data_IF_188103069736
#
_entry.id   IF_188103069736
#
_cell.length_a   1.000
_cell.length_b   1.000
_cell.length_c   1.000
_cell.angle_alpha   90.00
_cell.angle_beta   90.00
_cell.angle_gamma   90.00
#
_symmetry.space_group_name_H-M   'P 1'
#
loop_
_entity.id
_entity.type
_entity.pdbx_description
1 polymer ?
#
# COMPACT_ATOMS: atom_id res chain seq x y z
N UNK A 1 -25.19 25.84 -26.00
CA UNK A 1 -25.46 24.34 -25.83
C UNK A 1 -24.12 24.33 -25.26
N UNK A 2 -23.03 24.14 -24.64
CA UNK A 2 -23.22 23.24 -23.46
C UNK A 2 -22.83 22.26 -23.43
N UNK A 3 -21.32 21.69 -22.67
CA UNK A 3 -20.80 21.84 -21.62
C UNK A 3 -19.22 21.34 -21.45
N UNK A 4 -18.39 22.43 -21.23
CA UNK A 4 -17.33 22.00 -20.82
C UNK A 4 -16.33 22.33 -19.81
N UNK A 5 -17.90 22.78 -19.10
CA UNK A 5 -17.30 23.26 -17.31
C UNK A 5 -17.11 21.89 -16.51
N UNK A 6 -16.58 20.90 -17.02
CA UNK A 6 -16.16 19.87 -15.81
C UNK A 6 -14.41 19.61 -15.25
N UNK A 7 -14.14 20.04 -16.94
CA UNK A 7 -12.36 19.55 -16.51
C UNK A 7 -11.88 20.68 -15.84
N UNK A 8 -12.13 21.53 -14.90
CA UNK A 8 -11.44 22.51 -14.26
C UNK A 8 -11.60 22.55 -13.24
N UNK A 9 -11.46 21.34 -12.66
CA UNK A 9 -11.77 20.70 -11.35
C UNK A 9 -10.68 19.74 -11.02
N UNK A 10 -9.99 19.46 -12.02
CA UNK A 10 -8.63 18.31 -12.04
C UNK A 10 -7.60 19.00 -11.21
N UNK A 11 -7.87 19.94 -10.28
CA UNK A 11 -6.11 19.92 -9.71
C UNK A 11 -5.60 18.15 -8.88
N UNK A 12 -4.59 17.41 -9.89
CA UNK A 12 -3.94 17.30 -9.36
C UNK A 12 -3.37 17.51 -8.61
N UNK A 13 -3.76 17.17 -7.23
CA UNK A 13 -2.55 17.98 -5.73
C UNK A 13 -1.30 17.66 -6.49
N UNK A 14 -0.31 18.72 -6.61
CA UNK A 14 1.00 18.89 -6.64
C UNK A 14 1.24 18.44 -5.59
N UNK A 15 2.68 17.91 -5.64
CA UNK A 15 3.58 17.38 -4.58
C UNK A 15 3.62 18.51 -3.53
N UNK A 16 2.70 18.51 -2.41
CA UNK A 16 2.68 19.28 -1.49
C UNK A 16 3.71 18.23 -0.46
N UNK A 17 4.43 18.14 -0.31
CA UNK A 17 4.83 17.82 1.54
C UNK A 17 3.98 17.78 2.34
N UNK A 18 2.70 16.81 2.35
CA UNK A 18 1.55 16.59 3.55
C UNK A 18 2.69 16.37 4.42
N UNK A 19 2.21 16.53 6.34
CA UNK A 19 3.00 16.41 7.53
C UNK A 19 2.95 15.02 7.42
N UNK A 20 3.87 14.14 6.96
CA UNK A 20 3.70 12.60 7.27
C UNK A 20 2.92 11.98 8.31
N UNK A 21 1.40 11.80 8.51
CA UNK A 21 0.62 10.91 9.54
C UNK A 21 1.00 10.39 10.69
N UNK A 22 1.20 10.87 11.46
CA UNK A 22 2.23 10.37 12.44
C UNK A 22 2.19 8.92 12.41
N UNK A 23 2.89 7.97 12.89
CA UNK A 23 3.08 6.93 13.32
C UNK A 23 2.10 5.97 13.65
N UNK A 24 0.48 5.95 13.38
CA UNK A 24 -0.18 5.37 13.92
C UNK A 24 -0.11 3.95 14.35
N UNK A 25 -1.41 3.41 14.44
CA UNK A 25 -1.29 2.20 14.51
C UNK A 25 -0.79 0.77 13.77
N UNK A 26 -0.74 1.38 12.58
CA UNK A 26 -0.33 0.74 11.10
C UNK A 26 1.12 1.01 11.02
N UNK A 27 1.71 1.69 11.73
CA UNK A 27 3.80 2.13 11.79
C UNK A 27 3.55 3.54 10.92
N UNK A 28 5.08 2.98 10.00
CA UNK A 28 5.08 4.04 9.45
C UNK A 28 4.55 3.67 8.02
N UNK A 29 3.60 2.90 7.84
CA UNK A 29 2.83 2.37 6.29
C UNK A 29 2.12 3.59 5.55
N UNK A 30 1.43 4.80 6.51
CA UNK A 30 1.06 5.94 5.90
C UNK A 30 2.07 7.24 5.15
N UNK A 31 3.01 6.20 5.31
CA UNK A 31 4.85 7.15 4.71
C UNK A 31 5.34 6.51 3.75
N UNK A 32 4.92 5.19 3.51
CA UNK A 32 5.94 4.53 2.38
C UNK A 32 4.93 5.20 1.09
N UNK A 33 5.65 5.35 0.08
CA UNK A 33 4.56 5.43 -1.07
C UNK A 33 3.90 4.06 -1.73
N UNK A 34 2.64 3.90 -2.37
CA UNK A 34 1.95 3.17 -2.66
C UNK A 34 2.55 1.90 -3.69
N UNK A 35 3.58 2.61 -4.68
CA UNK A 35 4.82 2.47 -5.60
C UNK A 35 5.09 1.13 -5.19
N UNK A 36 5.99 1.40 -4.01
CA UNK A 36 6.88 0.69 -3.42
C UNK A 36 6.18 -0.59 -2.72
N UNK A 37 5.16 -0.47 -2.01
CA UNK A 37 4.16 -1.29 -1.79
C UNK A 37 3.63 -2.44 -2.77
N UNK A 38 3.39 -1.67 -3.78
CA UNK A 38 2.77 -2.53 -5.17
C UNK A 38 4.01 -3.23 -5.58
N UNK A 39 5.21 -2.55 -5.82
CA UNK A 39 6.21 -3.18 -6.43
C UNK A 39 6.39 -4.48 -5.40
N UNK A 40 6.50 -4.06 -4.03
CA UNK A 40 6.58 -5.78 -3.00
C UNK A 40 5.34 -6.36 -3.13
N UNK A 41 4.62 -6.39 -3.02
CA UNK A 41 3.36 -7.36 -3.39
C UNK A 41 3.46 -7.88 -4.41
N UNK A 42 3.67 -7.69 -5.91
CA UNK A 42 4.16 -8.51 -6.90
C UNK A 42 5.13 -9.15 -6.82
N UNK A 43 5.82 -9.11 -5.75
CA UNK A 43 7.16 -10.47 -5.43
C UNK A 43 6.52 -11.64 -5.01
N UNK A 44 5.75 -11.43 -4.56
CA UNK A 44 4.43 -12.72 -3.70
C UNK A 44 3.65 -13.27 -4.52
N UNK A 45 3.87 -12.92 -5.54
CA UNK A 45 2.61 -13.03 -6.54
C UNK A 45 1.09 -13.77 -6.18
N UNK A 46 0.06 -13.31 -6.86
CA UNK A 46 -1.23 -13.60 -6.45
C UNK A 46 -1.74 -14.02 -5.33
N UNK A 47 -2.32 -13.57 -4.36
CA UNK A 47 -2.87 -14.28 -3.43
C UNK A 47 -3.94 -15.20 -3.43
N UNK A 48 -3.68 -16.43 -3.40
CA UNK A 48 -4.23 -17.75 -3.99
C UNK A 48 -4.86 -18.82 -2.50
N UNK A 49 -5.91 -19.43 -2.93
CA UNK A 49 -6.75 -19.96 -1.19
C UNK A 49 -5.56 -20.68 -0.11
N UNK A 50 -4.96 -21.38 -0.70
CA UNK A 50 -3.83 -21.89 0.00
C UNK A 50 -2.37 -21.33 0.67
N UNK A 51 -2.60 -20.05 0.08
CA UNK A 51 -1.54 -18.88 0.58
C UNK A 51 -1.79 -18.80 1.67
N UNK A 52 -0.26 -18.47 2.73
CA UNK A 52 -0.56 -18.45 3.76
C UNK A 52 -1.43 -16.48 4.54
N UNK A 53 -2.12 -16.72 5.44
CA UNK A 53 -3.05 -15.50 5.54
C UNK A 53 -2.55 -14.18 5.56
N UNK A 54 -0.73 -14.33 6.54
CA UNK A 54 0.16 -13.24 6.73
C UNK A 54 1.26 -13.25 5.98
N UNK A 55 2.12 -12.28 5.36
CA UNK A 55 3.36 -12.31 5.35
C UNK A 55 4.09 -11.32 6.02
N UNK A 56 5.28 -11.35 5.59
CA UNK A 56 6.29 -10.21 5.71
C UNK A 56 7.31 -10.09 4.53
N UNK A 57 7.28 -8.90 4.68
CA UNK A 57 8.06 -8.21 2.94
C UNK A 57 9.21 -7.79 3.58
N UNK A 58 10.24 -7.68 3.22
CA UNK A 58 11.62 -6.62 3.34
C UNK A 58 11.50 -5.51 1.79
N UNK A 59 10.85 -4.53 1.57
CA UNK A 59 11.07 -3.53 0.54
C UNK A 59 11.79 -2.53 0.85
N UNK A 60 12.74 -1.71 -0.30
CA UNK A 60 13.27 -0.70 -0.36
C UNK A 60 12.28 0.20 -0.81
N UNK A 61 12.11 1.49 0.58
CA UNK A 61 11.01 2.25 0.29
C UNK A 61 11.63 4.13 -0.28
N UNK A 62 12.80 3.90 -0.60
CA UNK A 62 13.58 5.20 -0.97
C UNK A 62 14.40 5.85 -0.28
N UNK A 63 13.42 6.92 0.14
CA UNK A 63 14.27 7.85 0.81
C UNK A 63 13.63 7.34 2.32
N UNK A 64 12.77 6.13 2.80
CA UNK A 64 12.28 5.69 3.79
C UNK A 64 13.37 4.50 4.68
N UNK A 65 14.20 4.35 3.26
CA UNK A 65 15.11 2.61 3.29
C UNK A 65 14.19 1.66 3.49
N UNK A 66 15.08 0.50 3.90
CA UNK A 66 14.47 -1.05 3.98
C UNK A 66 13.36 -0.90 5.34
N UNK A 67 12.14 -1.17 4.24
CA UNK A 67 10.80 -1.46 5.70
C UNK A 67 10.04 -2.71 5.17
N UNK A 68 10.17 -3.29 6.84
CA UNK A 68 9.28 -4.55 6.89
C UNK A 68 7.88 -4.14 6.50
N UNK A 69 7.32 -4.79 5.84
CA UNK A 69 5.82 -4.17 4.95
C UNK A 69 5.09 -5.84 5.84
N UNK A 70 4.09 -5.40 6.52
CA UNK A 70 3.47 -6.59 6.64
C UNK A 70 1.82 -6.41 6.46
N UNK A 71 1.78 -7.84 5.36
CA UNK A 71 0.53 -7.98 4.44
C UNK A 71 -0.34 -9.23 4.65
N UNK A 72 -1.74 -8.77 4.96
CA UNK A 72 -2.57 -10.11 5.09
C UNK A 72 -3.51 -10.83 3.60
N UNK A 73 -3.65 -12.03 3.91
CA UNK A 73 -4.29 -12.14 2.42
C UNK A 73 -5.64 -12.17 2.85
N UNK A 74 -6.35 -11.29 2.44
CA UNK A 74 -8.05 -10.94 2.30
C UNK A 74 -9.25 -11.83 1.43
N UNK A 75 -10.07 -11.67 1.81
CA UNK A 75 -10.95 -12.39 0.51
C UNK A 75 -12.31 -11.38 0.38
N UNK A 76 -12.37 -10.86 -1.21
CA UNK A 76 -12.99 -10.10 -1.14
C UNK A 76 -14.33 -10.89 -2.30
N UNK A 77 -15.23 -10.80 -1.30
CA UNK A 77 -16.81 -11.22 -2.18
C UNK A 77 -17.92 -10.58 -2.79
N UNK A 78 -17.75 -10.73 -3.85
CA UNK A 78 -18.95 -9.70 -4.84
C UNK A 78 -19.71 -10.98 -5.41
N UNK A 79 -21.09 -10.64 -5.02
CA UNK A 79 -22.15 -11.58 -5.19
C UNK A 79 -22.00 -13.05 -5.65
N UNK A 80 -21.53 -13.50 -6.60
CA UNK A 80 -21.34 -15.27 -7.15
C UNK A 80 -19.54 -15.51 -6.76
N UNK A 81 -19.20 -14.14 -7.19
CA UNK A 81 -17.44 -14.20 -7.48
C UNK A 81 -16.84 -13.98 -6.45
N UNK A 82 -15.61 -14.70 -5.90
CA UNK A 82 -14.58 -15.00 -4.65
C UNK A 82 -13.49 -14.14 -4.97
N UNK A 83 -12.54 -12.86 -4.73
CA UNK A 83 -10.98 -13.22 -5.20
C UNK A 83 -10.73 -12.95 -3.78
N UNK A 84 -9.20 -13.33 -4.05
CA UNK A 84 -8.33 -13.31 -2.91
C UNK A 84 -6.95 -11.77 -3.23
N UNK A 85 -6.55 -11.57 -2.19
CA UNK A 85 -6.07 -10.50 -2.63
C UNK A 85 -5.28 -10.17 -1.36
N UNK A 86 -3.84 -9.38 -1.14
CA UNK A 86 -2.74 -9.54 -0.72
C UNK A 86 -3.60 -7.82 0.03
N UNK A 87 -3.48 -7.14 1.05
CA UNK A 87 -3.69 -5.87 1.86
C UNK A 87 -2.35 -5.87 3.19
N UNK A 88 -1.92 -4.74 2.75
CA UNK A 88 -0.69 -4.22 3.64
C UNK A 88 -2.09 -3.56 5.02
N UNK A 89 -1.15 -3.94 5.92
CA UNK A 89 -2.07 -3.27 7.04
C UNK A 89 -0.99 -2.62 8.13
N UNK A 90 0.59 -3.26 8.12
CA UNK A 90 1.25 -2.20 8.96
C UNK A 90 2.57 -2.41 8.12
N UNK A 91 3.31 -1.39 8.51
CA UNK A 91 4.86 -1.42 7.85
C UNK A 91 5.89 -1.02 8.93
N UNK A 92 6.50 -1.31 9.32
CA UNK A 92 7.64 -0.75 10.39
C UNK A 92 9.16 -0.60 9.29
N UNK A 93 9.62 0.37 9.85
CA UNK A 93 11.24 0.68 9.66
C UNK A 93 11.99 -0.64 10.03
N UNK A 94 12.47 -0.99 8.93
CA UNK A 94 14.03 -1.94 8.98
C UNK A 94 14.79 -1.50 9.53
N UNK A 95 15.11 -1.09 10.79
CA UNK A 95 16.39 0.07 11.34
C UNK A 95 17.26 -0.80 11.46
N UNK A 96 18.80 -0.21 10.69
CA UNK A 96 19.82 -1.19 11.09
C UNK A 96 19.65 -1.31 12.35
N UNK A 97 20.18 -2.41 13.12
CA UNK A 97 20.70 -2.78 14.27
C UNK A 97 21.40 -1.93 15.15
N UNK A 98 21.19 -1.19 15.92
CA UNK A 98 22.16 -0.31 16.76
C UNK A 98 23.89 -0.97 16.81
#
# INVERSE_FOLDING_TARGET
MGNSKLAAGCHLPGAGSEPSPAAGANGILGRVQGNYIAAGLQTLGPATATAPSHHKLLIDAGYLGTVRLFVEKKLARHNRHSHYYWAAYRAELEGPEK
#
